data_IF_803070590534
#
_entry.id   IF_803070590534
#
_cell.length_a   1.000
_cell.length_b   1.000
_cell.length_c   1.000
_cell.angle_alpha   90.00
_cell.angle_beta   90.00
_cell.angle_gamma   90.00
#
_symmetry.space_group_name_H-M   'P 1'
#
loop_
_entity.id
_entity.type
_entity.pdbx_description
1 polymer ?
#
# COMPACT_ATOMS: atom_id res chain seq x y z
N UNK A 1 -13.34 -17.16 -11.09
CA UNK A 1 -13.55 -18.50 -10.42
C UNK A 1 -12.84 -19.23 -11.41
N UNK A 2 -11.19 -19.72 -10.72
CA UNK A 2 -9.74 -20.44 -11.24
C UNK A 2 -11.00 -21.87 -12.05
N UNK A 3 -11.18 -21.60 -13.17
CA UNK A 3 -11.41 -22.77 -14.18
C UNK A 3 -10.27 -23.89 -14.46
N UNK A 4 -11.01 -25.23 -14.68
CA UNK A 4 -10.02 -26.38 -15.20
C UNK A 4 -9.12 -25.93 -16.18
N UNK A 5 -9.20 -25.47 -16.45
CA UNK A 5 -7.80 -25.04 -18.10
C UNK A 5 -6.61 -24.13 -17.35
N UNK A 6 -7.44 -23.44 -16.61
CA UNK A 6 -6.66 -22.40 -16.05
C UNK A 6 -5.87 -22.92 -15.05
N UNK A 7 -6.59 -23.93 -13.85
CA UNK A 7 -5.88 -24.66 -12.95
C UNK A 7 -4.83 -25.94 -14.01
N UNK A 8 -4.94 -26.29 -15.02
CA UNK A 8 -3.94 -26.70 -15.80
C UNK A 8 -3.08 -26.05 -16.00
N UNK A 9 -3.55 -24.94 -16.32
CA UNK A 9 -2.61 -23.90 -16.43
C UNK A 9 -1.44 -23.55 -15.36
N UNK A 10 -1.75 -22.69 -14.34
CA UNK A 10 -0.80 -23.10 -13.02
C UNK A 10 -0.16 -24.42 -12.30
N UNK A 11 -0.61 -25.36 -12.69
CA UNK A 11 0.38 -26.66 -12.74
C UNK A 11 1.48 -26.64 -13.36
N UNK A 12 1.49 -26.54 -14.77
CA UNK A 12 2.21 -26.68 -15.63
C UNK A 12 3.48 -25.35 -15.48
N UNK A 13 2.65 -24.08 -15.26
CA UNK A 13 3.46 -23.00 -14.65
C UNK A 13 4.53 -23.37 -13.38
N UNK A 14 3.61 -23.52 -12.37
CA UNK A 14 4.65 -23.92 -11.15
C UNK A 14 5.02 -25.39 -11.27
N UNK A 15 5.11 -26.55 -12.03
CA UNK A 15 5.68 -27.73 -12.42
C UNK A 15 5.29 -28.60 -11.38
N UNK A 16 4.15 -28.28 -10.63
CA UNK A 16 3.21 -29.43 -9.95
C UNK A 16 1.71 -30.09 -9.89
N UNK A 17 1.40 -30.57 -8.97
CA UNK A 17 0.06 -30.46 -8.64
C UNK A 17 -0.72 -29.82 -7.64
N UNK A 18 -1.90 -28.98 -8.22
CA UNK A 18 -2.89 -28.63 -7.15
C UNK A 18 -3.58 -29.61 -6.55
N UNK A 19 -3.57 -30.17 -5.03
CA UNK A 19 -4.32 -30.43 -4.48
C UNK A 19 -5.17 -29.55 -3.80
N UNK A 20 -5.30 -28.35 -3.89
CA UNK A 20 -6.62 -27.59 -3.26
C UNK A 20 -6.47 -26.08 -3.62
N UNK A 21 -7.62 -25.38 -3.85
CA UNK A 21 -7.70 -24.05 -4.09
C UNK A 21 -8.52 -23.43 -3.66
N UNK A 22 -8.33 -22.78 -3.03
CA UNK A 22 -9.34 -22.02 -1.74
C UNK A 22 -8.99 -20.39 -1.63
N UNK A 23 -10.75 -19.96 -1.54
CA UNK A 23 -10.44 -18.58 -1.82
C UNK A 23 -10.39 -18.04 -0.44
N UNK A 24 -9.32 -17.50 0.12
CA UNK A 24 -8.80 -16.24 0.96
C UNK A 24 -9.41 -15.17 0.82
N UNK A 25 -9.93 -14.48 2.39
CA UNK A 25 -10.32 -13.39 2.46
C UNK A 25 -9.43 -12.11 2.32
N UNK A 26 -10.33 -11.19 2.13
CA UNK A 26 -9.36 -10.45 2.59
C UNK A 26 -9.39 -8.99 1.03
N UNK A 27 -9.01 -9.73 -0.10
CA UNK A 27 -9.55 -9.08 -1.31
C UNK A 27 -10.45 -8.05 -1.36
N UNK A 28 -10.76 -6.73 -1.57
CA UNK A 28 -11.82 -5.99 -1.99
C UNK A 28 -12.13 -5.87 -3.11
N UNK A 29 -10.81 -6.18 -4.01
CA UNK A 29 -10.72 -5.92 -5.84
C UNK A 29 -10.15 -7.15 -6.29
N UNK A 30 -9.08 -7.39 -5.39
CA UNK A 30 -8.66 -8.74 -6.75
C UNK A 30 -9.45 -10.30 -5.79
N UNK A 31 -9.57 -11.29 -6.69
CA UNK A 31 -9.74 -12.45 -6.32
C UNK A 31 -8.06 -13.29 -5.74
N UNK A 32 -8.29 -13.62 -4.46
CA UNK A 32 -7.57 -13.87 -3.85
C UNK A 32 -7.42 -15.45 -3.51
N UNK A 33 -6.61 -16.55 -3.80
CA UNK A 33 -6.71 -17.54 -3.33
C UNK A 33 -5.28 -18.59 -2.86
N UNK A 34 -5.07 -19.21 -1.86
CA UNK A 34 -4.22 -20.33 -1.44
C UNK A 34 -4.67 -21.56 -2.28
N UNK A 35 -3.17 -21.55 -3.08
CA UNK A 35 -2.61 -23.02 -3.84
C UNK A 35 -1.89 -23.79 -3.05
N UNK A 36 -2.31 -24.94 -2.93
CA UNK A 36 -1.99 -25.69 -1.86
C UNK A 36 -1.31 -27.21 -2.97
N UNK A 37 -0.26 -27.57 -2.74
CA UNK A 37 0.72 -28.54 -3.46
C UNK A 37 0.98 -29.89 -2.13
N UNK A 38 2.01 -30.38 -2.88
CA UNK A 38 2.32 -31.31 -1.29
C UNK A 38 3.11 -31.17 -0.59
N UNK A 39 4.17 -30.48 -1.69
CA UNK A 39 5.60 -29.75 -1.03
C UNK A 39 5.08 -28.08 -0.48
N UNK A 40 4.77 -27.45 -1.08
CA UNK A 40 4.45 -26.14 -0.62
C UNK A 40 3.44 -25.35 -0.99
N UNK A 41 2.85 -24.12 0.00
CA UNK A 41 1.26 -23.13 -0.33
C UNK A 41 1.92 -22.11 -1.34
N UNK A 42 1.63 -21.54 -1.63
CA UNK A 42 1.38 -20.73 -2.54
C UNK A 42 0.09 -19.24 -2.61
N UNK A 43 -0.31 -18.17 -2.61
CA UNK A 43 -1.07 -17.21 -2.84
C UNK A 43 -1.04 -17.07 -4.51
N UNK A 44 -2.58 -17.09 -5.07
CA UNK A 44 -2.33 -16.32 -6.37
C UNK A 44 -3.25 -14.96 -6.13
N UNK A 45 -3.29 -13.90 -6.73
CA UNK A 45 -3.98 -13.07 -7.25
C UNK A 45 -4.29 -13.23 -8.23
N UNK A 46 -5.69 -12.91 -8.80
CA UNK A 46 -6.49 -12.81 -10.10
C UNK A 46 -7.69 -11.19 -10.20
N UNK A 47 -7.40 -11.05 -11.45
CA UNK A 47 -8.00 -9.84 -11.88
C UNK A 47 -8.35 -9.68 -13.51
N UNK A 48 -9.25 -8.98 -13.82
CA UNK A 48 -9.24 -8.62 -15.17
C UNK A 48 -8.26 -7.70 -16.01
N UNK A 49 -7.31 -8.25 -17.03
CA UNK A 49 -6.55 -7.52 -17.40
C UNK A 49 -6.70 -6.42 -18.02
N UNK A 50 -7.83 -6.17 -19.10
CA UNK A 50 -8.63 -4.74 -19.72
C UNK A 50 -8.88 -3.77 -18.67
N UNK A 51 -9.41 -4.04 -17.95
CA UNK A 51 -10.55 -2.98 -16.28
C UNK A 51 -8.87 -2.71 -15.74
N UNK A 52 -7.96 -3.78 -15.16
CA UNK A 52 -6.55 -3.18 -14.56
C UNK A 52 -5.65 -3.50 -15.70
N UNK A 53 -5.40 -2.77 -16.32
CA UNK A 53 -3.99 -3.15 -17.28
C UNK A 53 -2.34 -2.84 -16.35
N UNK A 54 -1.86 -4.29 -16.52
CA UNK A 54 -0.60 -4.65 -15.97
C UNK A 54 -0.17 -4.29 -14.39
N UNK A 55 -1.54 -4.53 -13.57
CA UNK A 55 -1.87 -4.22 -11.62
C UNK A 55 -0.75 -5.33 -11.33
N UNK A 56 -0.38 -6.23 -11.85
CA UNK A 56 0.18 -7.38 -10.68
C UNK A 56 1.88 -7.04 -11.30
N UNK A 57 2.10 -6.90 -12.47
CA UNK A 57 3.37 -6.64 -12.84
C UNK A 57 4.16 -5.22 -12.25
N UNK A 58 2.82 -4.28 -11.74
CA UNK A 58 3.55 -2.86 -11.15
C UNK A 58 3.55 -3.66 -9.59
N UNK A 59 2.77 -4.33 -9.07
CA UNK A 59 2.74 -4.19 -7.90
C UNK A 59 3.56 -5.78 -7.63
N UNK A 60 4.05 -6.20 -8.32
CA UNK A 60 5.55 -7.41 -8.35
C UNK A 60 6.56 -6.15 -8.33
N UNK A 61 6.61 -5.38 -8.96
CA UNK A 61 7.63 -4.10 -9.03
C UNK A 61 7.64 -3.91 -7.76
N UNK A 62 6.39 -3.31 -7.06
CA UNK A 62 6.45 -2.82 -5.60
C UNK A 62 6.96 -3.44 -4.95
N UNK A 63 7.02 -4.76 -4.66
CA UNK A 63 7.38 -5.96 -3.87
C UNK A 63 9.19 -5.84 -3.97
N UNK A 64 9.34 -6.00 -5.41
CA UNK A 64 10.69 -6.45 -5.82
C UNK A 64 11.52 -4.69 -4.81
N UNK A 65 11.01 -3.23 -5.06
CA UNK A 65 11.69 -2.66 -4.43
C UNK A 65 11.15 -2.49 -3.15
N UNK A 66 10.44 -3.18 -2.03
CA UNK A 66 10.34 -3.38 -0.82
C UNK A 66 11.31 -4.34 0.00
N UNK A 67 11.77 -5.35 -1.16
CA UNK A 67 12.44 -6.46 -0.60
C UNK A 67 14.10 -5.65 -1.39
N UNK A 68 14.54 -4.88 -2.00
CA UNK A 68 15.72 -4.40 -1.97
C UNK A 68 16.27 -3.76 -0.19
N UNK A 69 14.85 -3.10 0.34
CA UNK A 69 15.68 -2.54 1.41
C UNK A 69 16.06 -2.99 2.71
N UNK A 70 15.84 -4.50 2.55
CA UNK A 70 16.23 -5.60 2.93
C UNK A 70 15.51 -5.21 5.08
N UNK A 71 14.28 -4.47 5.12
CA UNK A 71 13.80 -4.13 6.06
C UNK A 71 12.91 -5.22 6.77
N UNK A 72 11.96 -6.14 5.83
CA UNK A 72 10.36 -6.59 5.99
C UNK A 72 11.04 -7.66 5.11
N UNK A 73 10.28 -9.16 5.61
CA UNK A 73 10.22 -10.48 5.18
C UNK A 73 9.54 -9.76 4.03
N UNK A 74 9.40 -9.72 2.46
CA UNK A 74 8.37 -9.45 1.23
C UNK A 74 8.57 -10.70 0.71
N UNK A 75 7.37 -11.02 0.53
CA UNK A 75 6.78 -12.71 0.01
C UNK A 75 7.53 -12.65 -1.49
N UNK A 76 8.18 -13.58 -1.70
CA UNK A 76 8.16 -13.55 -3.30
C UNK A 76 8.17 -13.80 -3.94
N UNK A 77 7.66 -13.29 -5.40
CA UNK A 77 7.09 -13.24 -6.45
C UNK A 77 7.49 -14.45 -7.29
N UNK A 78 7.00 -15.40 -7.54
CA UNK A 78 7.08 -16.35 -8.49
C UNK A 78 6.78 -16.69 -9.54
N UNK A 79 5.43 -16.00 -10.16
CA UNK A 79 5.16 -15.72 -11.08
C UNK A 79 4.17 -14.32 -11.52
N UNK A 80 4.36 -13.81 -12.46
CA UNK A 80 2.76 -13.03 -12.97
C UNK A 80 2.60 -13.37 -14.61
N UNK A 81 1.86 -13.12 -15.01
CA UNK A 81 1.26 -13.59 -16.06
C UNK A 81 -0.66 -13.63 -16.85
N UNK A 82 -0.62 -14.00 -17.43
CA UNK A 82 -1.98 -13.46 -17.97
C UNK A 82 -2.79 -14.90 -18.79
N UNK A 83 -3.92 -14.86 -18.38
CA UNK A 83 -4.70 -16.42 -18.85
C UNK A 83 -5.84 -15.77 -19.02
N UNK A 84 -6.34 -15.87 -21.20
CA UNK A 84 -7.44 -15.23 -21.05
C UNK A 84 -7.88 -14.15 -20.69
N UNK A 85 -8.77 -13.65 -19.94
CA UNK A 85 -8.70 -12.12 -20.43
C UNK A 85 -8.23 -11.92 -18.91
N UNK A 86 -7.97 -12.62 -17.73
CA UNK A 86 -7.31 -12.35 -16.72
C UNK A 86 -5.97 -12.22 -16.65
N UNK A 87 -5.40 -11.57 -15.68
CA UNK A 87 -4.16 -11.42 -15.29
C UNK A 87 -3.84 -11.87 -13.95
N UNK A 88 -2.65 -12.25 -13.35
CA UNK A 88 -2.12 -13.32 -12.14
C UNK A 88 -0.96 -13.11 -11.59
N UNK A 89 -0.89 -12.70 -10.39
CA UNK A 89 0.18 -12.81 -9.46
C UNK A 89 0.17 -13.89 -8.42
N UNK A 90 1.54 -14.83 -8.37
CA UNK A 90 1.47 -16.08 -7.56
C UNK A 90 2.76 -15.23 -7.02
N UNK A 91 2.69 -15.71 -5.63
CA UNK A 91 3.10 -15.12 -4.48
C UNK A 91 3.75 -16.53 -4.00
N UNK A 92 4.50 -16.58 -2.96
CA UNK A 92 5.10 -16.99 -1.78
C UNK A 92 3.84 -17.12 -0.92
N UNK A 93 3.23 -17.80 -0.46
CA UNK A 93 2.42 -18.41 0.78
C UNK A 93 3.48 -18.30 2.12
N UNK A 94 2.91 -17.21 3.20
CA UNK A 94 3.99 -17.21 4.16
C UNK A 94 2.98 -17.52 5.51
N UNK A 95 2.94 -18.71 6.19
CA UNK A 95 2.57 -19.06 6.80
C UNK A 95 2.52 -18.29 8.59
N UNK A 96 0.90 -17.81 8.46
CA UNK A 96 0.85 -16.69 9.75
C UNK A 96 1.18 -17.26 10.92
N UNK A 97 1.32 -16.75 11.89
CA UNK A 97 1.67 -17.53 13.32
C UNK A 97 1.52 -16.42 14.55
N UNK A 98 1.15 -16.64 15.77
CA UNK A 98 1.61 -15.56 16.90
C UNK A 98 2.65 -14.70 17.02
N UNK A 99 1.99 -13.23 17.02
CA UNK A 99 3.47 -12.54 17.44
C UNK A 99 4.23 -13.06 18.26
N UNK A 100 5.53 -12.56 18.02
CA UNK A 100 7.10 -12.64 19.17
C UNK A 100 6.46 -11.81 19.86
N UNK A 101 7.37 -11.82 20.91
CA UNK A 101 7.06 -10.77 22.29
C UNK A 101 8.22 -9.34 21.82
N UNK A 102 8.83 -9.39 20.69
CA UNK A 102 9.55 -8.54 20.20
C UNK A 102 9.44 -7.76 18.97
N UNK A 103 7.42 -8.14 18.62
CA UNK A 103 6.88 -7.62 17.48
C UNK A 103 7.08 -6.41 17.16
N UNK A 104 6.78 -5.19 18.26
CA UNK A 104 6.82 -3.90 18.15
C UNK A 104 8.35 -2.95 18.03
N UNK A 105 9.25 -3.98 18.69
CA UNK A 105 10.39 -3.46 18.34
C UNK A 105 11.45 -3.93 16.98
N UNK A 106 10.71 -4.79 16.45
CA UNK A 106 11.20 -5.76 14.93
C UNK A 106 9.95 -4.48 14.07
N UNK A 107 9.40 -3.94 14.09
CA UNK A 107 8.29 -3.69 13.55
C UNK A 107 9.00 -2.29 13.10
N UNK A 108 8.69 -1.47 14.17
CA UNK A 108 9.51 -0.09 14.50
C UNK A 108 10.72 -0.01 13.91
N UNK A 109 11.56 -0.81 14.30
CA UNK A 109 13.01 -0.74 13.20
C UNK A 109 12.96 -1.55 12.12
N UNK A 110 12.41 -1.72 11.65
CA UNK A 110 12.24 -2.42 10.21
C UNK A 110 11.76 -1.47 9.39
N UNK A 111 10.37 -0.34 10.21
CA UNK A 111 10.14 0.73 9.33
C UNK A 111 11.00 1.94 9.17
N UNK A 112 11.52 2.39 10.17
CA UNK A 112 12.98 3.41 10.10
C UNK A 112 13.97 2.70 8.87
N UNK A 113 14.49 1.59 9.00
CA UNK A 113 15.41 0.91 7.81
C UNK A 113 14.86 1.14 6.77
N UNK A 114 13.27 0.41 6.87
CA UNK A 114 12.78 0.63 5.06
C UNK A 114 12.83 2.21 4.66
N UNK A 115 12.25 3.57 5.81
CA UNK A 115 12.29 4.62 5.23
C UNK A 115 13.25 5.77 4.77
N UNK A 116 14.68 4.88 6.01
CA UNK A 116 15.64 5.70 5.10
C UNK A 116 16.02 5.33 4.01
N UNK A 117 15.59 4.01 2.85
CA UNK A 117 16.13 4.09 1.97
C UNK A 117 15.60 5.01 1.09
N UNK A 118 16.14 5.99 0.21
CA UNK A 118 15.82 7.37 -0.68
C UNK A 118 16.50 7.45 -1.72
N UNK A 119 15.45 8.19 -2.79
CA UNK A 119 15.22 7.97 -3.72
C UNK A 119 14.74 9.43 -4.42
N UNK A 120 14.19 10.15 -5.50
CA UNK A 120 13.41 11.17 -5.96
C UNK A 120 11.83 10.76 -5.48
N UNK A 121 11.57 11.84 -5.08
CA UNK A 121 9.78 11.70 -4.99
C UNK A 121 8.96 11.53 -5.81
N UNK A 122 8.53 10.27 -5.79
CA UNK A 122 7.82 9.39 -7.59
C UNK A 122 8.31 7.73 -6.95
N UNK A 123 7.98 7.38 -8.44
CA UNK A 123 8.35 5.71 -8.61
C UNK A 123 8.38 6.06 -10.09
N UNK A 124 8.85 4.69 -10.52
CA UNK A 124 9.26 4.79 -11.90
C UNK A 124 8.49 4.23 -13.11
N UNK A 125 7.21 4.47 -12.53
CA UNK A 125 5.86 3.83 -13.39
C UNK A 125 4.80 4.13 -12.10
N UNK A 126 3.58 4.96 -12.92
CA UNK A 126 2.10 4.90 -12.57
C UNK A 126 1.94 3.51 -12.06
N UNK A 127 1.14 3.43 -10.33
CA UNK A 127 0.89 1.91 -9.94
C UNK A 127 -0.79 2.25 -9.32
N UNK A 128 -1.29 1.16 -8.64
CA UNK A 128 -2.61 1.06 -8.39
C UNK A 128 -2.49 1.69 -7.04
N UNK A 129 -3.75 1.97 -6.40
CA UNK A 129 -3.54 2.34 -4.82
C UNK A 129 -5.09 1.61 -4.94
N UNK A 130 -5.51 0.90 -4.00
CA UNK A 130 -6.47 -0.50 -4.32
C UNK A 130 -7.14 -0.78 -5.73
N UNK A 131 -7.99 0.04 -6.18
CA UNK A 131 -8.48 0.04 -7.73
C UNK A 131 -8.33 1.04 -8.77
N UNK A 132 -7.82 2.37 -8.06
CA UNK A 132 -7.89 3.69 -8.59
C UNK A 132 -6.36 3.67 -9.33
N UNK A 133 -6.35 4.17 -9.94
CA UNK A 133 -4.49 5.09 -10.76
C UNK A 133 -3.81 5.84 -9.58
N UNK A 134 -2.76 5.20 -9.12
CA UNK A 134 -1.75 6.15 -8.38
C UNK A 134 -0.98 6.70 -9.64
N UNK A 135 -0.53 8.04 -9.06
CA UNK A 135 0.41 8.37 -9.99
C UNK A 135 1.87 9.09 -9.57
N UNK A 136 2.53 8.30 -10.02
CA UNK A 136 3.94 8.47 -9.41
C UNK A 136 4.91 9.46 -10.12
N UNK A 137 4.87 10.62 -11.38
CA UNK A 137 5.43 11.25 -11.73
C UNK A 137 6.46 11.69 -10.88
N UNK A 138 7.84 12.13 -10.85
CA UNK A 138 8.59 12.82 -10.09
C UNK A 138 8.68 13.53 -9.92
N UNK A 139 8.66 14.30 -8.42
CA UNK A 139 8.82 15.51 -7.80
C UNK A 139 9.80 16.25 -7.24
N UNK A 140 10.30 17.25 -6.70
CA UNK A 140 11.22 17.75 -6.32
C UNK A 140 11.27 18.16 -4.80
N UNK A 141 10.01 17.91 -4.68
CA UNK A 141 9.69 18.34 -2.84
C UNK A 141 8.31 17.59 -2.94
N UNK A 142 8.19 17.55 -1.23
CA UNK A 142 7.25 16.77 -0.61
C UNK A 142 5.82 17.50 -1.22
N UNK A 143 5.77 18.42 -0.72
CA UNK A 143 4.28 19.82 -0.77
C UNK A 143 4.21 19.05 -2.39
N UNK A 144 4.88 19.72 -3.57
CA UNK A 144 4.39 19.60 -4.62
C UNK A 144 4.20 18.39 -5.42
N UNK A 145 4.74 16.83 -4.40
CA UNK A 145 4.68 15.19 -4.63
C UNK A 145 3.20 15.22 -4.12
N UNK A 146 2.99 15.34 -2.87
CA UNK A 146 1.43 15.06 -2.31
C UNK A 146 0.19 15.73 -2.40
N UNK A 147 0.40 17.13 -3.49
CA UNK A 147 -0.69 17.91 -4.14
C UNK A 147 -0.68 17.36 -5.25
N UNK A 148 0.10 17.41 -6.10
CA UNK A 148 0.37 16.97 -7.15
C UNK A 148 0.01 15.38 -7.95
N UNK A 149 0.20 14.69 -7.21
CA UNK A 149 0.60 13.03 -7.32
C UNK A 149 -0.27 12.51 -6.30
N UNK A 150 -1.18 13.05 -5.03
CA UNK A 150 -2.11 12.43 -4.36
C UNK A 150 -3.16 13.08 -4.04
N UNK A 151 -3.10 14.44 -3.60
CA UNK A 151 -4.47 15.05 -3.82
C UNK A 151 -5.74 15.42 -4.83
N UNK A 152 -4.66 15.98 -5.89
CA UNK A 152 -5.40 16.72 -6.89
C UNK A 152 -6.08 15.55 -7.58
N UNK A 153 -5.38 14.83 -7.97
CA UNK A 153 -6.32 13.66 -9.19
C UNK A 153 -7.15 12.83 -8.51
N UNK A 154 -7.24 13.09 -6.63
CA UNK A 154 -8.18 12.42 -5.91
C UNK A 154 -9.80 13.22 -6.15
N UNK A 155 -9.32 14.82 -5.74
CA UNK A 155 -10.35 14.87 -5.65
C UNK A 155 -11.14 15.47 -7.08
N UNK A 156 -10.15 15.27 -8.52
CA UNK A 156 -10.93 15.36 -9.24
C UNK A 156 -11.86 14.48 -9.51
N UNK A 157 -11.31 13.27 -9.52
CA UNK A 157 -12.31 11.80 -9.51
C UNK A 157 -13.44 12.24 -8.82
N UNK A 158 -13.49 12.29 -7.23
CA UNK A 158 -14.47 13.02 -6.85
C UNK A 158 -14.83 13.63 -7.19
N UNK A 159 -15.37 14.60 -7.50
CA UNK A 159 -15.71 15.63 -8.88
C UNK A 159 -16.70 15.38 -9.37
N UNK A 160 -16.17 14.25 -10.58
CA UNK A 160 -16.80 13.57 -11.71
C UNK A 160 -17.52 12.89 -10.85
N UNK A 161 -17.48 12.23 -9.95
CA UNK A 161 -18.61 11.59 -9.17
C UNK A 161 -19.55 12.46 -8.50
N UNK A 162 -19.61 14.15 -8.16
CA UNK A 162 -20.15 14.88 -7.62
C UNK A 162 -20.10 15.43 -6.08
N UNK A 163 -18.77 14.84 -5.66
CA UNK A 163 -18.45 15.78 -4.47
C UNK A 163 -17.93 16.73 -4.69
N UNK A 164 -18.35 17.70 -3.76
CA UNK A 164 -17.91 18.99 -4.30
C UNK A 164 -16.93 19.85 -2.70
N UNK A 165 -15.85 20.20 -3.19
CA UNK A 165 -14.53 20.86 -1.90
C UNK A 165 -14.51 21.99 -2.55
N UNK A 166 -14.21 22.57 -1.65
CA UNK A 166 -14.34 24.20 -1.20
C UNK A 166 -13.16 24.73 -0.97
N UNK A 167 -12.40 25.95 -0.99
CA UNK A 167 -11.36 26.64 -0.81
C UNK A 167 -10.52 25.49 -1.16
N UNK A 168 -9.85 24.79 -2.27
CA UNK A 168 -9.04 24.08 -2.05
C UNK A 168 -7.45 24.98 -3.01
N UNK A 169 -7.60 26.18 -3.19
CA UNK A 169 -6.56 27.00 -3.82
C UNK A 169 -6.08 26.84 -1.87
N UNK A 170 -6.56 28.03 -1.43
CA UNK A 170 -6.58 28.03 0.27
C UNK A 170 -5.85 26.86 1.11
N UNK A 171 -6.55 26.15 0.71
CA UNK A 171 -6.08 25.10 1.67
C UNK A 171 -4.52 24.09 0.98
N UNK A 172 -4.24 24.37 -0.31
CA UNK A 172 -3.22 24.12 -0.95
C UNK A 172 -1.43 24.77 -0.62
N UNK A 173 -2.44 26.03 -0.43
CA UNK A 173 -0.98 27.16 0.40
C UNK A 173 -0.83 26.86 1.18
N UNK A 174 -1.79 26.90 2.57
CA UNK A 174 -1.57 26.25 3.50
C UNK A 174 -0.54 24.88 3.68
N UNK A 175 -0.91 24.30 3.36
CA UNK A 175 -0.51 22.73 3.26
C UNK A 175 1.16 22.44 2.60
N UNK A 176 1.55 23.21 2.03
CA UNK A 176 2.75 23.46 1.22
C UNK A 176 3.86 24.53 2.25
N UNK A 177 3.64 25.01 3.15
CA UNK A 177 4.28 25.55 4.32
C UNK A 177 4.52 24.66 5.56
N UNK A 178 3.59 24.05 5.89
CA UNK A 178 3.51 22.70 6.96
C UNK A 178 3.69 21.71 6.38
N UNK A 179 4.08 21.31 4.97
CA UNK A 179 4.98 20.11 5.23
C UNK A 179 6.42 20.27 5.15
N UNK A 180 7.38 19.58 5.74
CA UNK A 180 8.55 20.11 5.98
C UNK A 180 9.27 19.65 4.88
N UNK A 181 10.43 19.75 4.77
CA UNK A 181 11.56 19.75 3.29
C UNK A 181 12.21 18.69 3.90
N UNK A 182 11.73 17.28 3.87
CA UNK A 182 12.52 16.09 3.90
C UNK A 182 12.53 15.38 2.85
N UNK A 183 14.04 14.58 2.31
CA UNK A 183 13.78 13.98 1.52
C UNK A 183 13.00 12.68 1.07
N UNK A 184 12.61 12.30 0.07
CA UNK A 184 11.36 11.17 0.16
C UNK A 184 12.40 10.12 0.66
N UNK A 185 11.18 9.11 1.21
CA UNK A 185 11.54 7.74 1.98
C UNK A 185 10.45 6.64 1.19
N UNK A 186 11.23 5.46 0.61
CA UNK A 186 11.06 3.97 0.20
C UNK A 186 9.48 4.20 1.46
N UNK A 187 8.21 4.06 0.50
CA UNK A 187 7.02 3.66 1.21
C UNK A 187 6.49 2.82 1.07
N UNK A 188 5.71 1.72 1.59
CA UNK A 188 4.59 0.21 1.02
C UNK A 188 3.56 1.18 0.41
N UNK A 189 2.91 2.48 0.78
CA UNK A 189 2.07 2.71 0.52
C UNK A 189 0.56 3.17 0.60
N UNK A 190 0.36 1.77 1.27
CA UNK A 190 -0.92 1.34 1.58
C UNK A 190 -0.96 0.61 3.10
N UNK A 191 0.05 1.18 4.06
CA UNK A 191 -0.04 0.05 5.22
C UNK A 191 -0.95 0.48 6.75
N UNK A 192 -1.79 -0.53 6.57
CA UNK A 192 -3.19 -0.64 7.01
C UNK A 192 -2.86 -1.95 7.70
N UNK A 193 -3.79 -2.47 8.88
CA UNK A 193 -3.44 -3.60 9.92
C UNK A 193 -3.81 -4.54 8.92
N UNK A 194 -3.95 -4.64 7.83
CA UNK A 194 -4.98 -5.60 6.81
C UNK A 194 -3.71 -6.14 6.16
N UNK A 195 -2.34 -5.11 5.72
CA UNK A 195 -1.43 -5.60 4.84
C UNK A 195 -0.31 -6.26 5.59
N UNK A 196 -0.26 -6.45 6.79
CA UNK A 196 0.61 -7.11 7.12
C UNK A 196 0.14 -8.63 7.67
N UNK A 197 1.17 -9.66 7.00
CA UNK A 197 0.92 -11.19 8.30
C UNK A 197 2.49 -11.32 9.27
N UNK A 198 2.24 -11.65 9.87
CA UNK A 198 2.82 -12.24 11.28
C UNK A 198 3.51 -13.67 10.52
N UNK A 199 4.73 -13.54 9.90
CA UNK A 199 5.87 -14.79 9.96
C UNK A 199 5.87 -15.89 10.59
N UNK A 200 6.55 -17.08 10.11
CA UNK A 200 6.44 -18.07 10.98
C UNK A 200 7.77 -18.07 12.32
N UNK A 201 8.58 -17.01 11.89
CA UNK A 201 9.20 -16.66 13.36
C UNK A 201 8.24 -15.78 14.02
N UNK A 202 7.19 -15.33 14.09
CA UNK A 202 6.50 -14.20 14.91
C UNK A 202 6.82 -12.96 14.19
N UNK A 203 7.34 -12.50 13.35
CA UNK A 203 7.89 -11.07 12.91
C UNK A 203 6.95 -10.49 11.33
N UNK A 204 6.84 -9.35 11.39
CA UNK A 204 6.12 -8.54 10.10
C UNK A 204 6.49 -9.02 9.06
N UNK A 205 5.82 -9.44 8.03
CA UNK A 205 6.21 -9.46 6.52
C UNK A 205 5.15 -8.35 5.84
N UNK A 206 5.45 -7.95 4.86
CA UNK A 206 4.52 -6.84 4.08
C UNK A 206 3.96 -7.48 3.07
N UNK A 207 2.68 -6.92 3.07
CA UNK A 207 1.50 -7.55 1.71
C UNK A 207 0.86 -6.14 0.73
N UNK A 208 0.70 -6.51 -0.16
CA UNK A 208 0.02 -5.79 -1.00
C UNK A 208 0.02 -4.17 -0.87
N UNK A 209 1.41 -3.77 -1.39
CA UNK A 209 1.84 -2.49 -1.45
C UNK A 209 1.64 -1.34 -2.48
N UNK A 210 1.54 -0.29 -2.36
CA UNK A 210 1.47 0.43 -3.23
C UNK A 210 2.49 1.26 -3.27
N UNK A 211 3.69 1.00 -3.69
CA UNK A 211 5.10 1.32 -3.45
C UNK A 211 5.68 2.42 -4.15
N UNK A 212 6.01 3.50 -3.66
CA UNK A 212 6.23 4.98 -4.26
C UNK A 212 7.70 5.34 -3.18
N UNK A 213 8.34 6.47 -3.79
CA UNK A 213 9.24 7.12 -2.76
C UNK A 213 8.52 8.50 -2.22
N UNK A 214 8.33 8.40 -1.11
CA UNK A 214 7.32 9.86 -0.63
C UNK A 214 7.54 10.25 0.82
N UNK A 215 6.67 11.24 1.24
CA UNK A 215 6.79 11.75 2.49
C UNK A 215 6.52 10.40 3.66
N UNK A 216 7.55 9.71 4.54
CA UNK A 216 7.67 8.48 5.43
C UNK A 216 6.15 9.11 6.30
N UNK A 217 5.77 10.16 6.83
CA UNK A 217 4.65 10.47 7.85
C UNK A 217 3.39 9.76 7.01
N UNK A 218 3.22 9.78 5.69
CA UNK A 218 2.27 9.09 5.38
C UNK A 218 1.60 7.71 5.03
N UNK A 219 2.99 6.47 5.52
CA UNK A 219 2.53 5.22 6.26
C UNK A 219 2.47 5.44 7.49
N UNK A 220 2.76 5.92 8.30
CA UNK A 220 2.74 6.42 9.86
C UNK A 220 1.54 6.57 9.73
N UNK A 221 0.66 7.78 9.43
CA UNK A 221 -0.43 8.36 9.13
C UNK A 221 -1.53 6.73 8.58
N UNK A 222 -1.71 6.33 7.67
CA UNK A 222 -2.44 4.84 7.15
C UNK A 222 -2.17 3.97 7.91
N UNK A 223 -1.31 3.80 8.75
CA UNK A 223 -1.18 2.81 10.21
C UNK A 223 -2.24 3.49 11.41
N UNK A 224 -2.17 4.25 11.36
CA UNK A 224 -2.87 4.93 12.64
C UNK A 224 -4.59 4.59 11.84
N UNK A 225 -4.86 5.06 10.73
CA UNK A 225 -6.29 5.60 10.17
C UNK A 225 -7.20 4.71 10.48
N UNK A 226 -6.73 3.27 9.97
CA UNK A 226 -7.94 2.13 10.64
C UNK A 226 -7.15 1.03 11.49
N UNK A 227 -6.38 1.67 12.34
CA UNK A 227 -5.61 0.79 13.54
C UNK A 227 -5.01 -0.73 13.14
N UNK A 228 -5.16 -1.21 14.21
CA UNK A 228 -3.95 -2.61 14.12
C UNK A 228 -2.68 -2.37 14.06
N UNK A 229 -2.02 -1.58 14.83
CA UNK A 229 -0.64 -1.01 15.15
C UNK A 229 -0.45 -0.76 16.87
N UNK A 230 0.45 -1.43 17.32
CA UNK A 230 0.47 -1.02 19.24
C UNK A 230 1.50 0.15 19.01
N UNK A 231 1.08 1.27 20.17
CA UNK A 231 1.65 2.55 20.07
C UNK A 231 3.25 2.32 19.86
N UNK A 232 3.80 1.47 21.35
CA UNK A 232 5.33 0.66 20.94
C UNK A 232 5.84 0.69 19.63
N UNK A 233 5.60 0.47 18.90
CA UNK A 233 6.28 0.43 17.08
C UNK A 233 6.08 1.64 16.65
N UNK A 234 5.40 3.02 16.90
CA UNK A 234 5.78 4.44 16.77
C UNK A 234 6.67 4.86 17.41
N UNK A 235 6.81 4.55 18.90
CA UNK A 235 8.08 5.43 19.95
C UNK A 235 9.06 4.26 18.87
N UNK A 236 9.32 3.04 19.13
CA UNK A 236 10.50 2.63 18.37
C UNK A 236 10.65 2.72 17.19
N UNK A 237 9.76 3.63 16.15
CA UNK A 237 10.06 3.66 15.11
C UNK A 237 11.01 5.64 15.40
N UNK A 238 10.42 6.18 16.02
CA UNK A 238 11.13 7.66 15.99
C UNK A 238 11.57 7.75 17.10
N UNK A 239 12.19 6.66 17.84
CA UNK A 239 13.44 6.38 18.28
C UNK A 239 14.47 6.28 16.98
N UNK A 240 14.43 5.23 16.57
CA UNK A 240 15.23 5.11 15.34
C UNK A 240 15.51 6.23 14.58
N UNK A 241 14.38 6.63 13.83
CA UNK A 241 14.32 7.76 12.74
C UNK A 241 13.54 8.95 13.17
N UNK A 242 13.39 9.63 13.96
CA UNK A 242 12.96 10.49 14.93
C UNK A 242 12.74 11.39 13.42
N UNK A 243 11.03 12.19 13.63
CA UNK A 243 10.39 12.46 12.93
C UNK A 243 10.57 14.02 13.12
N UNK A 244 9.86 14.91 12.36
CA UNK A 244 10.29 16.29 12.14
C UNK A 244 9.23 16.97 13.55
N UNK A 245 9.48 17.60 14.24
CA UNK A 245 8.61 19.10 14.56
C UNK A 245 7.38 19.09 14.37
N UNK A 246 6.45 18.75 15.36
CA UNK A 246 4.80 18.99 15.07
C UNK A 246 4.61 18.04 13.75
N UNK A 247 5.14 16.65 13.62
CA UNK A 247 4.63 15.38 13.06
C UNK A 247 2.82 15.25 13.48
N UNK A 248 2.75 15.39 14.90
CA UNK A 248 1.45 14.79 14.58
C UNK A 248 0.26 15.71 14.48
N UNK A 249 0.36 17.02 14.36
CA UNK A 249 -0.63 17.94 13.85
C UNK A 249 -0.28 17.59 12.32
N UNK A 250 -0.02 17.14 11.42
CA UNK A 250 0.33 16.61 10.15
C UNK A 250 -0.21 15.17 10.12
N UNK A 251 -0.58 14.29 10.86
CA UNK A 251 -1.10 13.08 10.52
C UNK A 251 -2.35 13.18 9.47
N UNK A 252 -3.50 13.88 9.92
CA UNK A 252 -5.00 13.96 9.60
C UNK A 252 -4.47 14.80 7.96
N UNK A 253 -3.26 15.66 8.05
CA UNK A 253 -3.30 16.05 6.58
C UNK A 253 -2.75 15.06 5.55
N UNK A 254 -1.76 14.17 6.15
CA UNK A 254 -1.33 12.60 5.61
C UNK A 254 -2.99 11.76 5.14
N UNK A 255 -3.40 11.34 6.21
CA UNK A 255 -4.71 10.85 5.55
C UNK A 255 -5.46 10.91 5.05
N UNK A 256 -5.37 12.51 4.81
CA UNK A 256 -6.87 12.65 4.00
C UNK A 256 -6.67 12.42 2.28
N UNK A 257 -5.32 11.73 1.68
CA UNK A 257 -5.05 11.29 0.67
C UNK A 257 -6.03 9.82 1.07
N UNK A 258 -5.43 8.85 2.28
CA UNK A 258 -6.47 7.74 1.77
C UNK A 258 -7.67 7.97 2.36
N UNK A 259 -8.37 8.75 2.89
CA UNK A 259 -9.85 8.62 3.00
C UNK A 259 -10.43 9.31 1.42
N UNK A 260 -9.56 10.45 0.54
CA UNK A 260 -10.13 10.77 -0.50
C UNK A 260 -10.09 9.07 -1.87
N UNK A 261 -9.31 8.72 -1.42
CA UNK A 261 -9.29 7.56 -1.72
C UNK A 261 -10.42 6.73 -1.62
N UNK A 262 -10.90 6.31 -0.60
CA UNK A 262 -12.61 5.58 0.00
C UNK A 262 -13.40 6.57 -0.56
N UNK A 263 -13.37 7.99 -0.08
CA UNK A 263 -14.50 8.90 -1.15
C UNK A 263 -14.63 7.79 -2.91
N UNK A 264 -13.84 7.94 -3.16
CA UNK A 264 -13.47 7.42 -4.75
C UNK A 264 -14.10 6.19 -4.85
N UNK A 265 -14.12 4.94 -3.72
CA UNK A 265 -14.17 3.68 -3.67
C UNK A 265 -15.49 3.30 -3.45
N UNK A 266 -15.90 4.25 -2.25
CA UNK A 266 -17.18 3.75 -1.64
C UNK A 266 -18.18 4.88 -1.35
N UNK A 267 -17.32 6.20 -0.98
CA UNK A 267 -18.25 7.54 -1.05
C UNK A 267 -19.11 7.70 0.77
N UNK A 268 -20.31 8.02 0.40
CA UNK A 268 -21.00 8.07 2.08
C UNK A 268 -20.01 8.94 3.05
N UNK A 269 -19.42 8.27 4.24
CA UNK A 269 -19.59 8.81 5.09
C UNK A 269 -17.79 9.28 5.42
N UNK A 270 -16.83 8.71 4.38
CA UNK A 270 -15.44 9.37 4.14
C UNK A 270 -15.67 10.52 3.75
N UNK A 271 -16.69 10.85 2.79
CA UNK A 271 -16.83 12.60 2.10
C UNK A 271 -16.94 13.46 3.23
N UNK A 272 -17.48 13.45 4.11
CA UNK A 272 -17.46 14.12 5.70
C UNK A 272 -16.61 14.24 6.25
N UNK A 273 -15.16 12.92 6.41
CA UNK A 273 -14.41 13.21 6.98
C UNK A 273 -13.33 13.79 5.92
N UNK A 274 -13.50 13.66 5.20
CA UNK A 274 -12.55 14.28 4.30
C UNK A 274 -13.52 16.29 4.44
N UNK A 275 -14.06 16.55 4.21
CA UNK A 275 -14.55 17.56 4.72
C UNK A 275 -14.12 18.46 6.25
N UNK A 276 -13.92 17.48 6.73
CA UNK A 276 -13.43 17.97 8.92
C UNK A 276 -12.41 17.74 8.69
N UNK A 277 -11.18 17.07 7.46
CA UNK A 277 -10.23 17.33 7.49
C UNK A 277 -9.79 18.68 6.74
N UNK A 278 -10.38 18.66 5.79
CA UNK A 278 -9.77 19.93 4.80
C UNK A 278 -10.03 21.30 5.67
N UNK A 279 -10.98 21.31 6.81
CA UNK A 279 -11.43 22.53 7.91
C UNK A 279 -10.34 23.00 8.96
N UNK A 280 -9.27 21.61 8.74
CA UNK A 280 -8.37 21.82 10.11
C UNK A 280 -7.35 22.64 9.37
N UNK A 281 -7.30 22.74 8.28
CA UNK A 281 -5.86 23.55 7.44
C UNK A 281 -6.80 24.31 5.96
N UNK A 282 -7.62 24.57 6.51
CA UNK A 282 -8.17 25.85 5.69
C UNK A 282 -8.16 27.27 6.18
#
# INVERSE_FOLDING_TARGET
MLNADFKTHLESTLNTTLTEIRPLSGGDINNVYLLKTEEKHFVIKVNDAKRYPNMFDLEAKGLQELRQAESFQIPKVIQVGNFGTDSFLILEYIDAKPKHPKFAEIFGNSLAKMHQATAPFGFAEDNYIGSLPQYNTQKTDAASFYIEQRLLPQFEMASEQGYAFKNLDGFYNTITDLIPLEPASLIHGDLWGGNYIINEQGFPALIDPATCYAPREMDLAMMQLFGGFEAEIFNVYNEAFPLAEDWQSRIKLWQLYYILVHVNLFGGHYYNTAISILKIYS
#
